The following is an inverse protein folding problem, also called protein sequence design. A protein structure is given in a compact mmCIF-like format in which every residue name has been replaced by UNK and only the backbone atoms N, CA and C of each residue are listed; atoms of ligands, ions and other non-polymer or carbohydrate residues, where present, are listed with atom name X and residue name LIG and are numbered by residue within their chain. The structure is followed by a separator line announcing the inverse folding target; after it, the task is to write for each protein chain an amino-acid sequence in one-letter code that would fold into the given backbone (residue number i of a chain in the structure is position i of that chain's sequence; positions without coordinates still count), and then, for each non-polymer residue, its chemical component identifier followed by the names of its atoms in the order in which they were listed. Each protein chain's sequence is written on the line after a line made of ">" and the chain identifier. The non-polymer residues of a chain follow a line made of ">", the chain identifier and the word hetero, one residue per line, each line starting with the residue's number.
data_IF_386315378215
#
_entry.id   IF_386315378215
#
_cell.length_a   1.000
_cell.length_b   1.000
_cell.length_c   1.000
_cell.angle_alpha   90.00
_cell.angle_beta   90.00
_cell.angle_gamma   90.00
#
_symmetry.space_group_name_H-M   'P 1'
#
loop_
_entity.id
_entity.type
_entity.pdbx_description
1 polymer ?
#
# COMPACT_ATOMS: atom_id res chain seq x y z
N UNK A 1 10.19 -46.20 36.21
CA UNK A 1 11.22 -45.87 34.58
C UNK A 1 11.03 -44.17 34.18
N UNK A 2 12.29 -42.86 34.45
CA UNK A 2 11.92 -41.70 33.70
C UNK A 2 11.74 -41.47 32.46
N UNK A 3 11.03 -40.49 31.98
CA UNK A 3 11.82 -39.28 30.63
C UNK A 3 10.12 -39.04 29.72
N UNK A 4 9.79 -37.87 30.21
CA UNK A 4 9.79 -36.47 29.13
C UNK A 4 10.49 -36.90 27.71
N UNK A 5 9.48 -35.69 27.36
CA UNK A 5 9.51 -35.43 26.32
C UNK A 5 9.00 -33.54 26.14
N UNK A 6 9.39 -32.39 26.65
CA UNK A 6 9.21 -31.45 25.99
C UNK A 6 10.25 -31.30 24.67
N UNK A 7 9.39 -30.59 23.49
CA UNK A 7 9.84 -29.77 22.91
C UNK A 7 9.21 -29.67 21.50
N UNK A 8 8.27 -28.43 21.41
CA UNK A 8 8.48 -27.39 20.51
C UNK A 8 7.58 -25.94 20.43
N UNK A 9 8.18 -25.34 21.11
CA UNK A 9 7.65 -23.42 21.38
C UNK A 9 7.62 -23.31 19.95
N UNK A 10 7.16 -21.95 19.71
CA UNK A 10 6.99 -21.43 18.58
C UNK A 10 6.38 -21.73 17.21
N UNK A 11 5.18 -21.80 17.14
CA UNK A 11 3.98 -21.35 16.58
C UNK A 11 3.68 -20.18 17.03
N UNK A 12 4.31 -18.90 16.26
CA UNK A 12 3.96 -17.02 16.53
C UNK A 12 2.05 -17.69 15.58
N UNK A 13 1.16 -17.67 16.26
CA UNK A 13 0.04 -17.46 15.78
C UNK A 13 -0.53 -16.01 15.05
N UNK A 14 0.47 -15.83 14.12
CA UNK A 14 0.18 -14.11 13.57
C UNK A 14 -1.86 -14.06 13.82
N UNK A 15 -1.88 -13.49 14.73
CA UNK A 15 -3.55 -13.18 14.94
C UNK A 15 -3.41 -12.16 13.79
N UNK A 16 -4.68 -12.59 12.96
CA UNK A 16 -5.13 -10.90 12.28
C UNK A 16 -5.29 -9.52 12.88
N UNK A 17 -5.09 -8.62 12.77
CA UNK A 17 -4.89 -7.26 13.75
C UNK A 17 -6.55 -7.52 13.44
N UNK A 18 -7.02 -6.60 14.63
CA UNK A 18 -8.23 -6.39 14.73
C UNK A 18 -8.73 -5.49 13.81
N UNK A 19 -10.04 -5.53 13.27
CA UNK A 19 -10.38 -3.94 12.23
C UNK A 19 -10.17 -2.78 12.83
N UNK A 20 -10.51 -2.42 14.48
CA UNK A 20 -10.37 -1.12 15.53
C UNK A 20 -8.73 -1.26 15.15
N UNK A 21 -7.50 -1.80 15.28
CA UNK A 21 -6.50 -1.56 14.69
C UNK A 21 -6.01 -1.25 13.58
N UNK A 22 -6.62 -1.93 12.52
CA UNK A 22 -5.76 -0.97 10.99
C UNK A 22 -6.34 0.50 10.85
N UNK A 23 -7.73 0.96 11.64
CA UNK A 23 -8.15 2.19 11.65
C UNK A 23 -7.70 3.05 12.50
N UNK A 24 -7.06 2.37 13.40
CA UNK A 24 -6.31 3.04 14.09
C UNK A 24 -4.72 3.62 13.50
N UNK A 25 -4.66 2.52 13.38
CA UNK A 25 -2.91 3.10 12.63
C UNK A 25 -3.14 3.59 11.45
N UNK A 26 -4.06 3.58 10.25
CA UNK A 26 -4.22 4.66 9.08
C UNK A 26 -4.35 5.77 9.74
N UNK A 27 -5.29 6.06 11.10
CA UNK A 27 -4.89 7.83 11.35
C UNK A 27 -4.18 8.03 11.89
N UNK A 28 -3.15 7.69 12.96
CA UNK A 28 -1.71 7.72 13.02
C UNK A 28 -0.59 7.62 11.97
N UNK A 29 -0.99 6.73 11.26
CA UNK A 29 -0.03 7.22 9.87
C UNK A 29 -0.45 8.78 9.18
N UNK A 30 -1.87 8.97 8.92
CA UNK A 30 -2.22 10.22 7.99
C UNK A 30 -1.72 11.10 9.05
N UNK A 31 -1.90 11.21 10.25
CA UNK A 31 -0.76 12.55 11.31
C UNK A 31 0.42 12.70 11.17
N UNK A 32 1.14 11.35 11.06
CA UNK A 32 2.50 11.20 10.72
C UNK A 32 2.71 11.89 9.38
N UNK A 33 1.81 11.85 8.34
CA UNK A 33 2.50 12.60 7.13
C UNK A 33 2.03 13.85 7.27
N UNK A 34 0.81 14.54 7.65
CA UNK A 34 0.98 15.64 8.35
C UNK A 34 2.19 16.11 8.91
N UNK A 35 2.83 15.03 9.94
CA UNK A 35 4.17 16.00 10.87
C UNK A 35 5.41 16.05 10.19
N UNK A 36 5.31 15.27 8.54
CA UNK A 36 6.34 15.41 7.58
C UNK A 36 5.97 16.22 6.62
N UNK A 37 5.50 17.08 6.90
CA UNK A 37 4.91 18.44 6.09
C UNK A 37 4.48 17.12 4.53
N UNK A 38 3.60 16.41 4.59
CA UNK A 38 3.44 15.92 3.03
C UNK A 38 1.83 16.35 2.78
N UNK A 39 1.76 16.63 1.32
CA UNK A 39 0.47 17.21 0.82
C UNK A 39 -0.53 15.91 0.67
N UNK A 40 -1.26 15.59 0.61
CA UNK A 40 -2.44 14.74 -0.65
C UNK A 40 -1.68 14.47 -1.85
N UNK A 41 -1.30 15.54 -2.81
CA UNK A 41 -0.63 15.42 -3.94
C UNK A 41 0.76 13.85 -3.52
N UNK A 42 1.85 14.60 -2.81
CA UNK A 42 2.74 13.81 -2.34
C UNK A 42 2.00 11.66 -2.15
N UNK A 43 1.30 11.80 -1.15
CA UNK A 43 0.55 10.34 -1.00
C UNK A 43 0.41 9.93 -1.86
N UNK A 44 -1.35 10.91 -2.96
CA UNK A 44 -1.23 10.71 -3.98
C UNK A 44 -0.87 9.63 -5.02
N UNK A 45 0.48 10.25 -5.33
CA UNK A 45 1.71 9.34 -6.02
C UNK A 45 2.11 8.43 -5.88
N UNK A 46 2.36 8.19 -4.49
CA UNK A 46 2.19 6.47 -3.51
C UNK A 46 1.15 6.07 -3.75
N UNK A 47 -0.47 6.01 -3.72
CA UNK A 47 -2.05 5.51 -4.40
C UNK A 47 -1.54 5.29 -5.14
N UNK A 48 -1.23 6.33 -6.62
CA UNK A 48 -1.11 5.61 -8.27
C UNK A 48 -0.12 4.68 -8.38
N UNK A 49 1.03 4.90 -8.25
CA UNK A 49 2.22 3.58 -8.06
C UNK A 49 1.65 2.15 -7.53
N UNK A 50 0.65 1.98 -6.10
CA UNK A 50 0.06 0.96 -5.69
C UNK A 50 -0.80 0.32 -6.15
N UNK A 51 -1.52 1.34 -7.00
CA UNK A 51 -2.44 1.15 -8.18
C UNK A 51 -2.25 0.08 -9.53
N UNK A 52 -1.62 0.66 -10.25
CA UNK A 52 -0.59 0.57 -11.18
C UNK A 52 0.04 -0.85 -11.36
N UNK A 53 1.19 -0.58 -9.79
CA UNK A 53 1.56 -2.25 -10.19
C UNK A 53 0.70 -3.30 -9.43
N UNK A 54 -0.21 -3.07 -8.95
CA UNK A 54 -1.63 -4.35 -8.84
C UNK A 54 -2.25 -4.57 -10.48
N UNK A 55 -2.75 -3.25 -11.00
CA UNK A 55 -2.75 -3.46 -12.56
C UNK A 55 -1.99 -4.16 -13.38
N UNK A 56 -1.20 -3.65 -13.45
CA UNK A 56 0.62 -4.64 -14.06
C UNK A 56 0.70 -5.95 -13.63
N UNK A 57 0.40 -6.32 -12.53
CA UNK A 57 0.65 -7.98 -11.81
C UNK A 57 -1.09 -8.35 -12.81
N UNK A 58 -2.06 -7.77 -12.29
CA UNK A 58 -3.53 -8.47 -13.16
C UNK A 58 -3.05 -8.85 -14.84
N UNK A 59 -2.60 -7.81 -15.23
CA UNK A 59 -1.85 -7.83 -16.79
C UNK A 59 -1.60 -9.24 -16.82
N UNK A 60 -0.43 -9.20 -16.63
CA UNK A 60 0.67 -10.36 -16.13
C UNK A 60 0.20 -11.71 -15.94
N UNK A 61 -0.95 -11.91 -15.09
CA UNK A 61 -1.76 -12.80 -14.98
C UNK A 61 -2.87 -13.25 -15.50
N UNK A 62 -3.03 -12.54 -16.69
CA UNK A 62 -4.20 -13.28 -17.67
C UNK A 62 -5.32 -12.12 -17.56
N UNK A 63 -5.54 -11.29 -16.83
CA UNK A 63 -7.09 -10.62 -16.64
C UNK A 63 -7.53 -10.08 -17.82
N UNK A 64 -9.12 -9.76 -17.93
CA UNK A 64 -9.54 -9.32 -18.80
C UNK A 64 -9.34 -11.00 -20.37
N UNK A 65 -9.28 -12.03 -20.15
CA UNK A 65 -8.75 -13.19 -21.10
C UNK A 65 -10.00 -12.90 -22.52
N UNK A 66 -11.05 -12.65 -22.42
CA UNK A 66 -12.04 -12.05 -23.43
C UNK A 66 -11.41 -11.18 -24.38
N UNK A 67 -10.54 -10.20 -24.27
CA UNK A 67 -10.57 -9.01 -24.91
C UNK A 67 -9.12 -9.58 -25.59
N UNK A 68 -8.66 -8.84 -26.61
CA UNK A 68 -7.56 -8.81 -27.23
C UNK A 68 -6.60 -8.02 -26.35
N UNK A 69 -5.12 -9.10 -26.69
CA UNK A 69 -3.61 -8.09 -25.85
C UNK A 69 -3.76 -6.55 -25.07
N UNK A 70 -3.97 -5.68 -26.50
CA UNK A 70 -3.74 -4.41 -26.45
C UNK A 70 -4.78 -3.64 -25.82
N UNK A 71 -6.66 -4.53 -25.74
CA UNK A 71 -7.76 -3.75 -25.31
C UNK A 71 -7.58 -4.62 -23.27
N UNK A 72 -6.99 -5.37 -23.29
CA UNK A 72 -6.64 -6.00 -22.01
C UNK A 72 -5.89 -5.09 -21.23
N UNK A 73 -4.75 -4.75 -21.72
CA UNK A 73 -3.54 -3.59 -21.48
C UNK A 73 -4.18 -2.40 -21.09
N UNK A 74 -5.30 -2.01 -21.83
CA UNK A 74 -5.79 -0.46 -21.89
C UNK A 74 -6.90 -0.84 -20.55
N UNK A 75 -8.09 -1.71 -20.36
CA UNK A 75 -8.70 -1.65 -19.61
C UNK A 75 -8.02 -2.12 -17.98
N UNK A 76 -7.20 -2.42 -17.99
CA UNK A 76 -6.55 -2.90 -16.33
C UNK A 76 -5.72 -1.14 -16.71
N UNK A 77 -5.40 -0.73 -16.89
CA UNK A 77 -5.25 1.00 -16.56
C UNK A 77 -5.62 1.87 -16.58
N UNK A 78 -6.75 1.53 -17.76
CA UNK A 78 -8.12 2.59 -17.24
C UNK A 78 -8.90 2.57 -16.02
N UNK A 79 -8.98 1.00 -15.47
CA UNK A 79 -9.67 0.55 -14.26
C UNK A 79 -8.45 1.36 -13.30
N UNK A 80 -7.03 1.04 -13.22
CA UNK A 80 -6.35 1.86 -12.40
C UNK A 80 -6.33 3.49 -12.08
N UNK A 81 -6.34 4.07 -13.48
CA UNK A 81 -6.46 4.92 -13.47
C UNK A 81 -7.84 5.75 -12.70
N UNK A 82 -9.19 5.21 -12.74
CA UNK A 82 -9.94 5.97 -12.22
C UNK A 82 -9.74 5.19 -10.63
N UNK A 83 -9.43 4.33 -9.97
CA UNK A 83 -9.57 3.66 -8.76
C UNK A 83 -8.51 4.46 -8.24
N UNK A 84 -7.16 5.26 -9.06
CA UNK A 84 -6.45 6.01 -8.17
C UNK A 84 -7.01 7.48 -8.11
N UNK A 85 -7.64 7.68 -8.60
CA UNK A 85 -8.09 8.88 -9.15
C UNK A 85 -9.46 9.06 -7.63
N UNK A 86 -10.35 7.95 -7.62
CA UNK A 86 -11.46 7.86 -6.63
C UNK A 86 -10.72 7.63 -4.92
N UNK A 87 -9.75 7.25 -5.14
CA UNK A 87 -8.84 7.17 -3.48
C UNK A 87 -8.25 8.36 -3.24
N UNK A 88 -7.50 9.20 -4.45
CA UNK A 88 -6.61 10.56 -4.51
C UNK A 88 -7.65 11.31 -3.97
N UNK A 89 -8.88 11.62 -4.52
CA UNK A 89 -10.21 11.91 -4.50
C UNK A 89 -10.87 12.46 -2.35
N UNK A 90 -10.45 11.07 -1.93
CA UNK A 90 -11.31 11.41 -1.11
C UNK A 90 -10.59 11.92 0.47
N UNK A 91 -9.29 12.79 0.28
CA UNK A 91 -8.08 13.44 0.95
C UNK A 91 -7.17 12.60 1.86
N UNK A 92 -6.34 13.03 2.54
CA UNK A 92 -5.37 12.28 2.91
C UNK A 92 -5.07 10.91 3.66
N UNK A 93 -6.45 10.99 4.81
CA UNK A 93 -6.62 9.52 5.63
C UNK A 93 -7.09 8.29 4.83
N UNK A 94 -7.81 8.87 3.32
CA UNK A 94 -8.44 8.15 2.85
C UNK A 94 -7.32 7.34 1.76
N UNK A 95 -6.01 8.32 1.22
CA UNK A 95 -5.32 7.65 0.39
C UNK A 95 -4.20 6.63 1.31
N UNK A 96 -4.04 7.40 2.87
CA UNK A 96 -2.92 6.49 3.60
C UNK A 96 -3.70 5.00 4.32
N UNK A 97 -5.17 4.93 4.24
CA UNK A 97 -5.68 3.52 4.54
C UNK A 97 -5.56 2.56 3.51
N UNK A 98 -5.68 3.22 2.30
CA UNK A 98 -5.67 2.38 1.01
C UNK A 98 -3.89 1.32 1.12
N UNK A 99 -3.21 2.55 1.45
CA UNK A 99 -1.91 2.48 1.13
C UNK A 99 -1.70 0.81 2.14
N UNK A 100 -2.15 0.96 3.43
CA UNK A 100 -2.05 0.54 4.69
C UNK A 100 -2.88 -1.21 4.32
N UNK A 101 -3.71 -0.65 3.44
CA UNK A 101 -4.76 -1.93 3.44
C UNK A 101 -3.66 -2.95 2.19
N UNK A 102 -2.99 -2.10 1.58
CA UNK A 102 -2.12 -2.83 0.76
C UNK A 102 -0.38 -3.54 0.59
N UNK A 103 0.17 -2.89 1.85
CA UNK A 103 1.22 -3.08 2.27
C UNK A 103 1.05 -3.08 4.17
N UNK A 104 0.96 -2.79 4.57
CA UNK A 104 0.34 -2.73 5.79
C UNK A 104 0.85 -1.29 6.65
N UNK A 105 0.64 -1.31 7.75
CA UNK A 105 1.26 0.10 8.83
C UNK A 105 3.12 -0.10 8.55
N UNK A 106 3.72 -0.78 8.67
CA UNK A 106 5.07 -0.80 8.96
C UNK A 106 5.71 -0.02 7.37
N UNK A 107 5.26 -0.73 6.33
CA UNK A 107 5.59 -0.47 4.97
C UNK A 107 5.20 1.28 4.69
N UNK A 108 4.17 1.17 4.89
CA UNK A 108 3.58 2.64 4.66
C UNK A 108 4.12 3.50 5.62
N UNK A 109 4.55 3.25 6.85
CA UNK A 109 5.07 4.64 7.78
C UNK A 109 6.76 4.64 7.20
N UNK A 110 7.69 3.26 6.45
CA UNK A 110 8.81 3.97 5.76
C UNK A 110 8.63 4.56 4.87
N UNK A 111 7.67 4.08 3.90
CA UNK A 111 7.09 4.59 2.37
C UNK A 111 6.99 6.54 2.81
N UNK A 112 6.36 6.40 3.70
CA UNK A 112 5.76 8.37 4.17
C UNK A 112 7.18 9.08 4.38
N UNK A 113 8.18 8.49 5.61
CA UNK A 113 9.52 8.96 5.60
C UNK A 113 10.23 9.22 4.39
N UNK A 114 10.39 8.37 3.51
CA UNK A 114 11.06 7.99 2.30
C UNK A 114 10.54 9.44 1.45
N UNK A 115 9.52 9.70 1.15
CA UNK A 115 9.17 11.36 0.73
C UNK A 115 8.94 12.18 1.57
N UNK A 116 9.31 12.28 2.78
CA UNK A 116 9.10 13.67 3.29
C UNK A 116 10.51 14.65 2.99
N UNK A 117 9.50 16.03 2.29
CA UNK A 117 10.87 16.56 2.48
C UNK A 117 11.95 17.18 3.21
N UNK A 118 13.56 16.25 2.44
CA UNK A 118 14.65 16.29 3.01
C UNK A 118 15.36 15.21 2.66
N UNK A 119 14.72 13.96 2.75
CA UNK A 119 14.77 12.51 2.08
C UNK A 119 15.19 12.83 0.34
N UNK A 120 16.45 13.85 0.02
CA UNK A 120 17.00 13.29 -1.19
C UNK A 120 16.99 11.82 -1.71
N UNK A 121 16.17 11.27 -2.97
CA UNK A 121 16.13 10.28 -3.73
C UNK A 121 17.60 11.02 -4.15
N UNK A 122 18.71 9.95 -4.32
CA UNK A 122 19.87 10.06 -5.00
C UNK A 122 19.84 10.25 -6.54
N UNK A 123 18.62 10.50 -6.98
CA UNK A 123 18.60 9.79 -8.58
C UNK A 123 17.79 11.16 -9.18
N UNK A 124 16.88 12.39 -8.94
CA UNK A 124 16.62 13.22 -9.57
C UNK A 124 17.68 14.41 -9.70
N UNK A 125 18.61 14.75 -10.48
CA UNK A 125 19.55 15.60 -11.08
C UNK A 125 19.16 15.70 -12.33
N UNK A 126 18.03 17.11 -12.61
CA UNK A 126 18.31 18.09 -13.70
C UNK A 126 18.38 16.89 -15.44
#
# INVERSE_FOLDING_TARGET
>A
MTTSRQHADRGESGTPPRPDQEVQGAAALARLAGELGLAETDVGELVYEMVHRGSSDAYNNGAHPELGDLDAFDAVHDDADEQASAINNRGLEAQVAALVGAFGEQQVERMLRDEAPGHTHPGSVS
#
